data_IF_229268292646
#
_entry.id   IF_229268292646
#
_cell.length_a   1.000
_cell.length_b   1.000
_cell.length_c   1.000
_cell.angle_alpha   90.00
_cell.angle_beta   90.00
_cell.angle_gamma   90.00
#
_symmetry.space_group_name_H-M   'P 1'
#
loop_
_entity.id
_entity.type
_entity.pdbx_description
1 polymer ?
#
# COMPACT_ATOMS: atom_id res chain seq x y z
N UNK A 1 -25.50 60.04 25.69
CA UNK A 1 -24.33 59.40 25.52
C UNK A 1 -23.85 58.25 26.51
N UNK A 2 -24.37 57.27 25.49
CA UNK A 2 -23.54 55.81 25.89
C UNK A 2 -22.16 55.69 25.30
N UNK A 3 -21.11 55.55 25.70
CA UNK A 3 -19.66 55.41 24.93
C UNK A 3 -19.34 53.96 25.33
N UNK A 4 -19.54 53.73 23.68
CA UNK A 4 -19.06 52.46 23.45
C UNK A 4 -17.30 51.86 23.77
N UNK A 5 -17.34 51.66 24.97
CA UNK A 5 -15.64 51.37 25.06
C UNK A 5 -15.29 50.16 24.31
N UNK A 6 -14.23 50.30 23.51
CA UNK A 6 -13.85 49.43 22.61
C UNK A 6 -12.60 48.77 23.70
N UNK A 7 -12.97 47.06 23.94
CA UNK A 7 -12.06 46.64 24.35
C UNK A 7 -10.90 46.40 23.17
N UNK A 8 -9.79 47.03 23.52
CA UNK A 8 -8.75 46.76 22.99
C UNK A 8 -7.86 45.43 23.59
N UNK A 9 -8.13 44.58 22.36
CA UNK A 9 -7.64 43.26 22.25
C UNK A 9 -5.87 43.37 22.85
N UNK A 10 -5.35 43.50 24.08
CA UNK A 10 -3.63 43.48 23.57
C UNK A 10 -3.24 42.17 22.86
N UNK A 11 -2.60 43.23 21.84
CA UNK A 11 -1.96 42.45 20.99
C UNK A 11 -0.74 41.39 22.05
N UNK A 12 -0.37 40.58 21.87
CA UNK A 12 0.56 40.01 22.87
C UNK A 12 1.99 40.39 22.06
N UNK A 13 3.00 40.63 22.64
CA UNK A 13 4.37 41.23 22.11
C UNK A 13 5.03 39.73 21.51
N UNK A 14 4.89 40.41 20.18
CA UNK A 14 5.47 39.70 19.11
C UNK A 14 7.06 39.36 19.37
N UNK A 15 7.73 40.00 20.25
CA UNK A 15 8.90 40.04 20.45
C UNK A 15 9.52 38.48 20.91
N UNK A 16 8.75 38.29 22.25
CA UNK A 16 8.78 36.82 22.76
C UNK A 16 8.97 35.43 21.92
N UNK A 17 8.02 35.64 20.88
CA UNK A 17 7.55 34.67 19.67
C UNK A 17 8.87 33.65 19.35
N UNK A 18 10.24 34.18 18.96
CA UNK A 18 11.74 33.46 18.48
C UNK A 18 12.11 32.82 19.71
N UNK A 19 11.78 33.29 20.69
CA UNK A 19 12.09 32.62 22.39
C UNK A 19 11.62 31.53 22.67
N UNK A 20 10.39 32.04 22.20
CA UNK A 20 9.33 30.73 23.01
C UNK A 20 9.16 29.68 21.62
N UNK A 21 9.01 29.67 21.15
CA UNK A 21 9.77 29.09 19.62
C UNK A 21 10.27 27.84 19.86
N UNK A 22 11.60 28.51 20.31
CA UNK A 22 13.19 27.67 20.91
C UNK A 22 12.86 26.70 21.68
N UNK A 23 12.52 27.11 22.78
CA UNK A 23 11.50 26.60 24.17
C UNK A 23 10.95 25.39 23.97
N UNK A 24 9.75 25.75 23.55
CA UNK A 24 8.72 25.00 23.56
C UNK A 24 9.62 23.62 22.40
N UNK A 25 10.09 24.02 21.27
CA UNK A 25 11.01 23.18 20.47
C UNK A 25 11.87 22.04 21.11
N UNK A 26 12.88 23.00 22.02
CA UNK A 26 13.72 22.15 22.70
C UNK A 26 12.92 21.04 23.63
N UNK A 27 11.54 21.57 24.18
CA UNK A 27 10.85 20.50 24.88
C UNK A 27 10.30 19.35 24.68
N UNK A 28 9.70 19.71 23.17
CA UNK A 28 8.77 18.78 22.40
C UNK A 28 9.88 17.87 21.56
N UNK A 29 11.37 18.40 20.97
CA UNK A 29 12.08 17.08 20.84
C UNK A 29 12.63 15.59 21.93
N UNK A 30 12.77 16.60 23.33
CA UNK A 30 12.88 15.49 24.28
C UNK A 30 11.36 15.23 24.28
N UNK A 31 9.97 14.93 24.24
CA UNK A 31 8.79 14.72 24.86
C UNK A 31 8.32 14.67 26.21
N UNK A 32 9.05 16.20 26.48
CA UNK A 32 8.16 16.75 27.66
C UNK A 32 7.56 17.76 27.06
N UNK A 33 6.33 17.03 26.77
CA UNK A 33 5.27 18.18 26.06
C UNK A 33 4.27 19.00 27.19
N UNK A 34 4.54 19.02 28.76
CA UNK A 34 3.95 19.27 29.92
C UNK A 34 4.64 21.07 30.08
N UNK A 35 5.91 20.61 29.54
CA UNK A 35 6.89 21.96 29.77
C UNK A 35 6.50 22.69 28.54
N UNK A 36 6.41 22.23 27.21
CA UNK A 36 5.93 22.87 26.08
C UNK A 36 5.05 23.41 25.84
N UNK A 37 3.88 23.08 26.55
CA UNK A 37 2.56 23.34 26.04
C UNK A 37 2.38 24.77 26.58
N UNK A 38 2.65 25.71 27.30
CA UNK A 38 2.56 26.94 27.57
C UNK A 38 3.38 27.99 26.40
N UNK A 39 4.38 27.70 26.72
CA UNK A 39 5.33 28.54 25.46
C UNK A 39 4.85 28.10 24.26
N UNK A 40 4.25 26.74 23.81
CA UNK A 40 3.65 26.82 22.57
C UNK A 40 2.41 27.54 22.13
N UNK A 41 1.14 27.38 23.22
CA UNK A 41 0.03 28.45 22.80
C UNK A 41 0.55 29.43 22.88
N UNK A 42 1.42 30.36 23.76
CA UNK A 42 1.72 31.84 23.47
C UNK A 42 2.41 32.21 21.58
N UNK A 43 2.96 31.14 21.11
CA UNK A 43 3.78 31.39 19.99
C UNK A 43 2.51 30.86 19.18
N UNK A 44 1.61 29.98 19.36
CA UNK A 44 0.25 29.82 18.46
C UNK A 44 -0.37 31.07 18.19
N UNK A 45 -0.85 31.78 19.48
CA UNK A 45 -1.98 32.91 19.86
C UNK A 45 -1.24 34.22 18.96
N UNK A 46 -0.07 34.33 19.40
CA UNK A 46 0.33 35.78 18.74
C UNK A 46 1.18 35.77 17.55
N UNK A 47 1.64 34.68 16.94
CA UNK A 47 2.95 35.04 15.78
C UNK A 47 2.48 33.37 15.08
N UNK A 48 1.21 32.83 14.70
CA UNK A 48 1.23 31.34 14.39
C UNK A 48 1.79 31.16 13.02
N UNK A 49 2.18 32.35 12.09
CA UNK A 49 2.57 32.67 11.01
C UNK A 49 3.99 32.59 10.97
N UNK A 50 4.81 32.48 12.36
CA UNK A 50 5.94 32.40 12.58
C UNK A 50 7.07 31.27 11.72
N UNK A 51 6.60 30.01 12.07
CA UNK A 51 7.06 28.46 11.68
C UNK A 51 6.35 27.52 11.46
N UNK A 52 6.06 26.52 10.61
CA UNK A 52 5.29 25.45 10.83
C UNK A 52 5.49 24.63 11.77
N UNK A 53 6.50 24.43 12.57
CA UNK A 53 7.09 23.49 13.43
C UNK A 53 5.94 24.12 14.67
N UNK A 54 5.36 24.99 14.70
CA UNK A 54 4.23 25.34 15.93
C UNK A 54 2.86 24.65 15.94
N UNK A 55 2.69 24.28 14.58
CA UNK A 55 1.51 22.86 14.31
C UNK A 55 1.97 21.79 14.44
N UNK A 56 3.32 21.38 13.65
CA UNK A 56 4.24 20.16 13.85
C UNK A 56 4.42 19.49 15.23
N UNK A 57 4.46 20.40 16.36
CA UNK A 57 4.17 20.04 17.61
C UNK A 57 3.23 20.20 18.35
N UNK A 58 2.56 21.39 18.28
CA UNK A 58 1.27 21.28 18.86
C UNK A 58 0.44 20.07 18.36
N UNK A 59 0.05 19.40 17.28
CA UNK A 59 -0.38 18.22 17.40
C UNK A 59 -0.07 17.23 17.94
N UNK A 60 1.41 17.09 18.44
CA UNK A 60 2.06 16.30 19.42
C UNK A 60 2.26 16.61 20.91
N UNK A 61 1.48 18.07 21.25
CA UNK A 61 1.50 18.46 22.85
C UNK A 61 -0.05 18.14 23.06
N UNK A 62 -0.72 18.42 21.91
CA UNK A 62 -2.22 17.99 22.29
C UNK A 62 -2.90 16.98 22.10
N UNK A 63 -2.17 15.76 21.45
CA UNK A 63 -2.10 14.94 21.45
C UNK A 63 -1.72 13.93 22.60
N UNK A 64 -0.49 14.40 23.61
CA UNK A 64 0.05 14.47 25.05
C UNK A 64 -1.23 14.71 26.50
N UNK A 65 -1.43 15.86 25.89
CA UNK A 65 -2.37 16.58 26.76
C UNK A 65 -3.64 15.68 26.70
N UNK A 66 -4.35 15.43 25.76
CA UNK A 66 -5.62 14.40 25.72
C UNK A 66 -5.59 13.39 26.03
N UNK A 67 -4.02 12.33 25.87
CA UNK A 67 -4.20 11.19 26.41
C UNK A 67 -3.79 11.19 27.91
N UNK A 68 -3.25 12.78 28.49
CA UNK A 68 -3.01 12.31 29.95
C UNK A 68 -3.67 13.16 30.80
N UNK A 69 -4.77 13.46 29.95
CA UNK A 69 -6.32 14.44 30.95
C UNK A 69 -6.42 13.32 31.99
N UNK A 70 -6.75 13.94 32.96
CA UNK A 70 -7.71 13.00 34.44
C UNK A 70 -9.32 13.10 33.82
N UNK A 71 -9.57 14.27 33.87
CA UNK A 71 -10.74 14.81 33.58
C UNK A 71 -11.59 15.02 32.48
N UNK A 72 -11.84 16.10 32.01
CA UNK A 72 -12.57 16.65 30.69
C UNK A 72 -11.49 17.00 29.43
N UNK A 73 -11.49 15.88 28.34
CA UNK A 73 -10.54 16.36 27.13
C UNK A 73 -10.96 17.34 26.47
N UNK A 74 -12.41 17.62 26.17
CA UNK A 74 -12.81 18.31 25.38
C UNK A 74 -12.52 19.30 24.95
N UNK A 75 -11.98 20.54 25.96
CA UNK A 75 -11.17 21.49 25.59
C UNK A 75 -9.66 21.20 24.58
N UNK A 76 -9.17 20.63 25.32
CA UNK A 76 -7.67 20.14 24.44
C UNK A 76 -8.11 19.34 22.99
N UNK A 77 -9.31 18.22 22.66
CA UNK A 77 -9.69 17.93 21.24
C UNK A 77 -9.91 19.14 20.38
N UNK A 78 -10.93 20.14 21.30
CA UNK A 78 -10.85 21.18 20.58
C UNK A 78 -9.91 22.41 19.95
N UNK A 79 -9.02 22.27 20.80
CA UNK A 79 -7.84 23.05 20.87
C UNK A 79 -7.16 22.23 19.35
N UNK A 80 -7.08 21.18 19.20
CA UNK A 80 -6.59 20.52 18.18
C UNK A 80 -7.04 20.69 17.04
N UNK A 81 -8.58 20.70 16.98
CA UNK A 81 -9.56 21.16 15.73
C UNK A 81 -9.24 22.37 15.54
N UNK A 82 -8.98 23.27 15.87
CA UNK A 82 -8.56 24.76 15.51
C UNK A 82 -7.29 24.67 14.86
N UNK A 83 -6.25 24.08 15.85
CA UNK A 83 -4.83 24.11 15.06
C UNK A 83 -5.47 23.46 14.02
N UNK A 84 -5.35 22.31 13.14
CA UNK A 84 -5.72 21.77 12.19
C UNK A 84 -6.22 23.16 11.18
N UNK A 85 -7.21 23.57 11.54
CA UNK A 85 -7.72 25.16 11.13
C UNK A 85 -7.04 26.17 10.61
N UNK A 86 -6.22 26.40 11.39
CA UNK A 86 -5.02 27.49 11.47
C UNK A 86 -4.00 26.99 10.71
N UNK A 87 -3.41 25.47 10.71
CA UNK A 87 -2.49 24.83 10.10
C UNK A 87 -2.55 25.27 8.53
N UNK A 88 -3.86 24.95 8.47
CA UNK A 88 -4.03 25.17 6.59
C UNK A 88 -4.27 26.66 6.40
N UNK A 89 -4.31 27.63 7.44
CA UNK A 89 -4.64 29.27 6.98
C UNK A 89 -3.32 29.40 6.36
N UNK A 90 -2.11 29.21 8.11
CA UNK A 90 -1.02 29.47 7.62
C UNK A 90 0.09 28.85 6.77
N UNK A 91 -0.28 27.39 6.99
CA UNK A 91 0.84 26.63 5.61
C UNK A 91 0.01 25.61 5.38
N UNK A 92 -0.53 25.84 3.91
CA UNK A 92 -1.35 25.23 3.08
C UNK A 92 -0.40 24.41 2.35
N UNK A 93 0.97 25.00 2.47
CA UNK A 93 2.20 24.36 1.71
C UNK A 93 3.41 24.38 2.21
N UNK A 94 4.33 23.32 1.67
CA UNK A 94 5.38 23.33 1.60
C UNK A 94 6.45 24.68 1.25
N UNK A 95 7.71 24.59 2.23
CA UNK A 95 8.86 25.65 1.91
C UNK A 95 9.07 25.70 0.51
N UNK A 96 8.80 24.01 -0.45
CA UNK A 96 9.10 23.89 -2.06
C UNK A 96 7.78 24.12 -2.67
N UNK A 97 6.64 24.88 -2.35
CA UNK A 97 5.47 25.53 -2.60
C UNK A 97 4.54 23.80 -2.92
N UNK A 98 4.79 22.59 -2.38
CA UNK A 98 3.83 21.80 -2.43
C UNK A 98 2.93 21.61 -1.95
N UNK A 99 1.19 21.36 -2.02
CA UNK A 99 0.55 21.40 -1.34
C UNK A 99 0.65 20.48 0.25
N UNK A 100 0.32 21.13 1.15
CA UNK A 100 -0.13 19.39 2.60
C UNK A 100 -1.24 19.97 3.23
N UNK A 101 -2.25 20.19 2.00
CA UNK A 101 -3.61 20.39 2.54
C UNK A 101 -4.52 18.92 2.84
N UNK A 102 -4.25 18.22 2.10
CA UNK A 102 -4.83 17.09 2.34
C UNK A 102 -4.69 15.97 3.17
N UNK A 103 -3.23 16.23 3.46
CA UNK A 103 -2.67 15.67 4.98
C UNK A 103 -3.37 16.22 6.04
N UNK A 104 -3.34 17.34 5.84
CA UNK A 104 -3.52 18.50 6.95
C UNK A 104 -5.46 18.39 7.73
N UNK A 105 -5.77 17.79 6.57
CA UNK A 105 -7.51 17.87 6.45
C UNK A 105 -7.50 16.83 6.64
N UNK A 106 -6.95 15.48 6.07
CA UNK A 106 -7.08 13.68 6.64
C UNK A 106 -6.68 13.36 8.07
N UNK A 107 -6.04 14.56 8.35
CA UNK A 107 -5.06 14.59 10.00
C UNK A 107 -6.09 15.12 11.07
N UNK A 108 -7.31 16.13 10.77
CA UNK A 108 -8.54 16.49 11.11
C UNK A 108 -9.14 15.59 11.60
N UNK A 109 -10.20 14.99 10.21
CA UNK A 109 -10.88 13.94 10.12
C UNK A 109 -10.29 12.45 11.09
N UNK A 110 -9.36 12.53 10.89
CA UNK A 110 -8.49 11.00 11.65
C UNK A 110 -8.83 11.93 13.07
N UNK A 111 -8.03 12.83 13.76
CA UNK A 111 -8.34 12.97 15.02
C UNK A 111 -10.01 12.94 15.54
N UNK A 112 -10.64 13.74 15.21
CA UNK A 112 -12.01 13.27 15.09
C UNK A 112 -12.43 12.37 15.62
N UNK A 113 -12.63 11.15 14.64
CA UNK A 113 -12.51 9.61 14.30
C UNK A 113 -11.93 9.30 16.00
N UNK A 114 -10.47 9.79 16.21
CA UNK A 114 -9.39 8.97 17.16
C UNK A 114 -9.95 9.11 18.56
N UNK A 115 -10.44 10.94 18.73
CA UNK A 115 -10.97 11.14 19.34
C UNK A 115 -13.18 11.48 20.06
N UNK A 116 -13.57 10.97 18.98
CA UNK A 116 -14.80 11.16 19.09
C UNK A 116 -15.52 12.32 19.24
N UNK A 117 -14.71 13.34 18.01
CA UNK A 117 -15.44 14.62 17.97
C UNK A 117 -15.67 15.04 16.85
N UNK A 118 -17.30 15.63 16.89
CA UNK A 118 -18.16 15.32 15.79
C UNK A 118 -18.43 13.83 15.46
N UNK A 119 -19.79 13.72 14.39
CA UNK A 119 -20.35 12.60 14.10
C UNK A 119 -19.14 12.21 12.92
N UNK A 120 -19.94 10.59 12.10
CA UNK A 120 -19.02 10.14 11.46
C UNK A 120 -19.21 10.79 9.91
N UNK A 121 -20.30 11.27 9.80
CA UNK A 121 -20.95 11.78 8.49
C UNK A 121 -19.76 13.34 8.39
N UNK A 122 -19.53 14.12 9.54
CA UNK A 122 -18.81 14.92 9.32
C UNK A 122 -17.28 14.96 9.08
N UNK A 123 -16.78 14.11 9.92
CA UNK A 123 -15.65 12.77 9.09
C UNK A 123 -15.38 12.64 8.08
N UNK A 124 -16.27 12.12 7.74
CA UNK A 124 -16.19 12.09 6.05
C UNK A 124 -15.93 12.97 4.81
N UNK A 125 -16.87 13.88 5.36
CA UNK A 125 -16.65 14.87 4.40
C UNK A 125 -15.47 16.14 4.19
N UNK A 126 -14.63 15.95 5.63
CA UNK A 126 -13.53 16.06 5.65
C UNK A 126 -12.67 15.34 5.06
N UNK A 127 -12.59 13.84 5.11
CA UNK A 127 -11.81 13.01 4.35
C UNK A 127 -11.99 12.92 2.83
N UNK A 128 -13.07 13.58 2.38
CA UNK A 128 -13.54 13.30 0.81
C UNK A 128 -13.16 14.80 0.54
N UNK A 129 -12.97 15.94 1.61
CA UNK A 129 -12.59 17.48 1.12
C UNK A 129 -10.83 17.43 0.85
N UNK A 130 -10.41 16.24 1.78
CA UNK A 130 -9.15 16.08 2.12
C UNK A 130 -8.61 15.28 0.47
N UNK A 131 -9.14 14.24 0.30
CA UNK A 131 -9.22 13.74 -0.65
C UNK A 131 -9.47 14.42 -2.55
N UNK A 132 -10.58 14.73 -2.43
CA UNK A 132 -10.68 15.81 -3.83
C UNK A 132 -9.74 16.52 -4.02
N UNK A 133 -9.68 17.77 -2.71
CA UNK A 133 -8.29 18.61 -3.21
C UNK A 133 -7.04 18.61 -3.46
N UNK A 134 -6.88 17.34 -2.39
CA UNK A 134 -4.74 17.39 -2.58
C UNK A 134 -4.92 15.83 -2.63
N UNK A 135 -5.45 14.45 -3.14
CA UNK A 135 -5.17 13.49 -2.91
C UNK A 135 -3.67 13.16 -2.86
N UNK A 136 -2.66 14.31 -3.51
CA UNK A 136 -0.73 13.85 -3.53
C UNK A 136 -0.41 13.72 -2.13
N UNK A 137 -0.57 14.92 -1.38
CA UNK A 137 -0.28 14.92 0.30
C UNK A 137 -1.43 14.20 1.82
N UNK A 138 -2.57 13.37 0.81
CA UNK A 138 -3.10 12.14 1.74
C UNK A 138 -2.45 11.09 1.57
N UNK A 139 -1.60 10.65 2.10
CA UNK A 139 -1.01 9.68 1.76
C UNK A 139 -0.35 8.41 3.37
N UNK A 140 -1.21 9.01 4.59
CA UNK A 140 -1.52 8.45 5.36
C UNK A 140 -2.13 7.11 5.49
N UNK A 141 -1.55 5.74 5.70
CA UNK A 141 -2.16 4.60 5.23
C UNK A 141 -3.22 4.37 6.38
N UNK A 142 -3.33 4.69 7.51
CA UNK A 142 -4.34 4.39 8.71
C UNK A 142 -5.44 5.75 8.06
N UNK A 143 -4.97 6.77 7.60
CA UNK A 143 -6.63 7.85 7.42
C UNK A 143 -7.02 7.47 6.36
N UNK A 144 -6.27 7.09 5.03
CA UNK A 144 -6.76 6.33 3.95
C UNK A 144 -8.10 4.66 4.38
N UNK A 145 -7.60 4.02 5.19
CA UNK A 145 -8.26 2.74 5.85
C UNK A 145 -9.25 3.80 6.91
N UNK A 146 -9.18 4.39 7.18
CA UNK A 146 -10.55 5.49 8.17
C UNK A 146 -11.37 5.48 7.35
N UNK A 147 -10.79 6.63 6.40
CA UNK A 147 -11.94 7.19 5.60
C UNK A 147 -12.95 6.18 4.46
N UNK A 148 -12.48 5.08 4.12
CA UNK A 148 -13.08 3.83 3.65
C UNK A 148 -14.20 2.89 4.99
N UNK A 149 -13.67 2.90 6.06
CA UNK A 149 -14.24 2.36 6.92
C UNK A 149 -15.54 3.30 7.40
N UNK A 150 -15.38 4.77 7.19
CA UNK A 150 -16.62 5.67 7.69
C UNK A 150 -17.21 5.55 6.04
N UNK A 151 -16.89 5.50 5.81
CA UNK A 151 -18.10 5.45 3.70
C UNK A 151 -18.54 4.16 4.60
N UNK A 152 -18.24 2.69 4.77
CA UNK A 152 -18.92 1.68 4.82
C UNK A 152 -19.62 2.04 6.25
N UNK A 153 -19.21 2.55 7.13
CA UNK A 153 -20.18 2.68 8.03
C UNK A 153 -21.36 3.36 7.87
N UNK A 154 -21.63 4.78 6.73
CA UNK A 154 -22.31 5.66 6.53
C UNK A 154 -22.93 4.68 5.21
N UNK A 155 -22.54 3.86 4.46
CA UNK A 155 -23.52 2.70 3.67
C UNK A 155 -23.99 1.73 4.58
N UNK A 156 -23.82 1.20 5.45
CA UNK A 156 -24.53 0.21 6.53
C UNK A 156 -25.64 1.05 6.98
N UNK A 157 -25.44 2.18 7.32
CA UNK A 157 -26.70 3.38 8.06
C UNK A 157 -27.54 3.86 6.95
N UNK A 158 -27.52 3.27 5.93
CA UNK A 158 -28.19 4.08 4.60
C UNK A 158 -27.98 5.45 4.10
N UNK A 159 -27.36 6.01 4.20
CA UNK A 159 -26.98 7.12 3.67
C UNK A 159 -26.03 7.42 2.84
N UNK A 160 -25.26 6.54 2.46
CA UNK A 160 -24.51 5.94 0.88
C UNK A 160 -24.95 4.88 0.40
N UNK A 161 -25.04 4.94 -1.11
CA UNK A 161 -26.11 4.49 -1.98
C UNK A 161 -24.43 2.75 -2.02
N UNK A 162 -24.94 1.80 -2.51
CA UNK A 162 -23.79 0.50 -3.17
C UNK A 162 -22.83 1.25 -4.29
N UNK A 163 -23.49 2.01 -4.86
CA UNK A 163 -22.32 2.82 -6.28
C UNK A 163 -21.67 3.78 -5.30
N UNK A 164 -21.68 4.59 -4.56
CA UNK A 164 -21.05 5.11 -3.83
C UNK A 164 -20.12 4.58 -2.73
N UNK A 165 -20.33 3.45 -2.38
CA UNK A 165 -19.39 2.72 -1.94
C UNK A 165 -18.06 1.82 -2.52
N UNK A 166 -18.67 1.89 -3.95
CA UNK A 166 -17.83 0.89 -4.81
C UNK A 166 -16.93 2.08 -5.03
N UNK A 167 -17.58 2.95 -5.88
CA UNK A 167 -16.59 4.30 -6.40
C UNK A 167 -15.74 4.40 -5.14
N UNK A 168 -16.26 5.16 -4.25
CA UNK A 168 -14.61 5.25 -3.00
C UNK A 168 -14.01 4.01 -2.67
N UNK A 169 -14.67 2.84 -2.82
CA UNK A 169 -13.21 1.57 -2.11
C UNK A 169 -12.19 1.54 -3.72
N UNK A 170 -12.75 1.77 -5.01
CA UNK A 170 -11.56 1.92 -5.82
C UNK A 170 -10.82 2.88 -6.06
N UNK A 171 -11.42 4.29 -5.48
CA UNK A 171 -10.76 5.69 -5.75
C UNK A 171 -9.74 5.50 -4.45
N UNK A 172 -9.55 4.46 -2.87
CA UNK A 172 -8.66 4.45 -1.95
C UNK A 172 -8.07 3.15 -2.70
N UNK A 173 -8.34 2.41 -3.14
CA UNK A 173 -7.14 0.90 -3.89
C UNK A 173 -6.57 1.74 -4.47
N UNK A 174 -6.62 2.65 -5.68
CA UNK A 174 -5.91 2.87 -6.46
C UNK A 174 -4.90 4.19 -5.86
N UNK A 175 -5.48 4.46 -4.90
CA UNK A 175 -4.32 5.30 -3.87
C UNK A 175 -3.62 4.34 -3.23
N UNK A 176 -3.73 3.41 -2.59
CA UNK A 176 -2.92 2.72 -2.03
C UNK A 176 -2.01 1.67 -2.92
N UNK A 177 -2.24 1.72 -3.78
CA UNK A 177 -1.55 1.06 -5.17
C UNK A 177 -0.46 1.94 -5.62
N UNK A 178 -0.61 3.18 -5.34
CA UNK A 178 0.00 4.40 -6.32
C UNK A 178 0.82 4.76 -5.24
N UNK A 179 0.48 4.49 -3.43
CA UNK A 179 1.63 4.92 -2.74
C UNK A 179 3.04 3.55 -2.18
N UNK A 180 2.24 2.59 -2.52
CA UNK A 180 2.82 1.42 -2.50
C UNK A 180 3.83 1.30 -3.59
N UNK A 181 3.32 1.81 -4.89
CA UNK A 181 4.30 1.84 -6.21
C UNK A 181 5.28 2.87 -5.44
N UNK A 182 5.45 3.99 -5.13
CA UNK A 182 6.10 5.01 -5.00
C UNK A 182 7.09 4.84 -3.53
N UNK A 183 6.27 4.06 -2.49
CA UNK A 183 7.39 3.42 -1.69
C UNK A 183 8.51 2.12 -2.12
N UNK A 184 7.99 1.10 -3.09
CA UNK A 184 8.63 0.61 -3.98
C UNK A 184 10.19 1.01 -4.79
N UNK A 185 9.56 2.05 -5.54
CA UNK A 185 10.48 2.83 -5.91
C UNK A 185 12.00 3.19 -5.35
N UNK A 186 11.22 3.93 -4.28
CA UNK A 186 12.56 4.48 -3.37
C UNK A 186 13.01 3.28 -2.09
N UNK A 187 12.64 2.20 -2.11
CA UNK A 187 13.17 1.07 -1.80
C UNK A 187 14.00 -0.09 -2.97
N UNK A 188 13.75 -0.29 -3.86
CA UNK A 188 14.42 -1.04 -4.95
C UNK A 188 15.91 0.32 -5.32
N UNK A 189 15.78 1.66 -5.39
CA UNK A 189 17.05 2.66 -5.09
C UNK A 189 17.94 2.00 -4.18
N UNK A 190 17.47 1.59 -2.93
CA UNK A 190 18.76 1.31 -2.08
C UNK A 190 19.10 -0.20 -2.34
N UNK A 191 18.02 -1.39 -2.05
CA UNK A 191 18.13 -2.41 -3.14
C UNK A 191 19.33 -3.01 -3.96
N UNK A 192 19.15 -2.71 -5.10
CA UNK A 192 19.95 -2.12 -6.34
C UNK A 192 21.40 -1.85 -5.80
N UNK A 193 21.57 -1.30 -5.13
CA UNK A 193 22.69 -0.62 -4.56
C UNK A 193 23.29 -1.72 -3.16
N UNK A 194 22.70 -2.50 -2.49
CA UNK A 194 23.06 -3.56 -1.99
C UNK A 194 23.53 -5.17 -2.87
N UNK A 195 22.62 -5.25 -3.95
CA UNK A 195 22.46 -6.28 -4.55
C UNK A 195 24.20 -5.82 -5.40
N UNK A 196 24.30 -4.51 -5.71
CA UNK A 196 25.71 -4.52 -7.02
C UNK A 196 26.29 -4.50 -5.64
N UNK A 197 26.62 -4.53 -4.67
CA UNK A 197 27.76 -4.88 -3.28
C UNK A 197 28.24 -3.24 -3.04
N UNK A 198 27.43 -2.14 -3.50
CA UNK A 198 27.81 -0.80 -3.61
C UNK A 198 27.58 -0.18 -1.71
N UNK A 199 28.36 0.69 -1.36
CA UNK A 199 28.15 1.19 -0.31
C UNK A 199 26.63 1.94 0.04
N UNK A 200 26.03 1.72 0.85
CA UNK A 200 24.49 2.27 1.08
C UNK A 200 25.09 2.98 2.33
N UNK A 201 24.31 4.63 2.33
CA UNK A 201 25.16 5.48 3.40
C UNK A 201 24.07 5.37 4.66
N UNK A 202 24.58 5.77 5.66
CA UNK A 202 23.50 5.98 7.00
C UNK A 202 22.29 6.60 6.86
N UNK A 203 22.25 7.54 6.10
CA UNK A 203 21.26 8.15 5.58
C UNK A 203 20.21 7.30 4.87
N UNK A 204 20.40 6.65 3.86
CA UNK A 204 19.64 5.53 3.06
C UNK A 204 19.63 4.39 3.85
N UNK A 205 20.56 3.94 4.67
CA UNK A 205 19.68 2.95 5.58
C UNK A 205 18.71 3.45 6.88
N UNK A 206 18.38 4.54 7.36
CA UNK A 206 17.21 5.37 8.01
C UNK A 206 16.40 5.56 7.22
N UNK A 207 16.16 5.69 5.68
CA UNK A 207 15.35 5.80 4.63
C UNK A 207 14.79 4.54 4.45
N UNK A 208 15.83 3.44 4.33
CA UNK A 208 15.16 1.89 3.83
C UNK A 208 13.89 1.35 4.82
N UNK A 209 14.70 1.87 6.36
CA UNK A 209 13.52 1.71 7.50
C UNK A 209 12.14 2.11 7.43
N UNK A 210 12.39 3.31 6.94
CA UNK A 210 10.85 3.94 7.11
C UNK A 210 9.86 3.66 5.71
N UNK A 211 10.98 3.71 4.78
CA UNK A 211 10.37 2.54 3.76
C UNK A 211 9.39 1.34 4.25
N UNK A 212 10.42 0.47 4.56
CA UNK A 212 10.13 -1.09 5.07
C UNK A 212 8.59 -0.56 6.18
N UNK A 213 8.67 -0.26 7.15
CA UNK A 213 7.80 0.13 8.03
C UNK A 213 6.66 1.19 7.36
N UNK A 214 6.45 1.88 6.38
CA UNK A 214 5.46 2.34 5.57
C UNK A 214 4.51 1.27 5.06
N UNK A 215 5.25 0.66 3.80
CA UNK A 215 5.05 -1.01 3.14
C UNK A 215 4.77 -1.93 4.10
N UNK A 216 4.64 -1.95 5.09
CA UNK A 216 4.18 -3.16 5.87
C UNK A 216 2.45 -2.55 6.80
N UNK A 217 3.04 -0.96 6.57
CA UNK A 217 1.56 -0.36 7.21
C UNK A 217 0.58 -0.48 6.35
N UNK A 218 0.93 -0.09 4.62
CA UNK A 218 0.15 -0.03 3.58
C UNK A 218 -0.57 -1.47 3.31
N UNK A 219 0.34 -2.19 3.41
CA UNK A 219 0.28 -3.89 3.14
C UNK A 219 -0.97 -4.01 4.11
N UNK A 220 -1.04 -3.93 5.47
CA UNK A 220 -1.72 -4.44 6.61
C UNK A 220 -3.11 -3.47 6.35
N UNK A 221 -3.31 -2.55 5.90
CA UNK A 221 -4.38 -1.86 5.57
C UNK A 221 -5.21 -2.01 4.46
N UNK A 222 -4.36 -1.83 3.36
CA UNK A 222 -5.20 -2.89 2.13
C UNK A 222 -6.05 -4.59 2.61
N UNK A 223 -4.92 -5.07 3.44
CA UNK A 223 -5.77 -6.34 3.42
C UNK A 223 -7.18 -5.66 4.45
N UNK A 224 -6.95 -5.07 5.34
CA UNK A 224 -7.94 -4.65 5.86
C UNK A 224 -9.49 -4.13 5.49
N UNK A 225 -8.90 -3.17 4.46
CA UNK A 225 -10.19 -2.76 3.28
C UNK A 225 -10.17 -3.59 2.73
N UNK A 226 -9.62 -5.05 2.28
CA UNK A 226 -10.26 -5.88 1.16
C UNK A 226 -11.03 -6.88 2.18
N UNK A 227 -10.83 -7.21 3.14
CA UNK A 227 -11.95 -7.91 4.17
C UNK A 227 -12.53 -7.15 4.74
N UNK A 228 -12.83 -6.02 4.60
CA UNK A 228 -14.42 -5.31 4.79
C UNK A 228 -15.42 -4.62 3.89
N UNK A 229 -14.67 -4.94 2.90
CA UNK A 229 -15.63 -4.98 1.10
C UNK A 229 -16.09 -6.62 0.61
N UNK A 230 -15.25 -7.54 1.29
CA UNK A 230 -15.33 -8.60 0.63
C UNK A 230 -16.44 -9.33 0.83
N UNK A 231 -17.54 -9.31 1.47
CA UNK A 231 -19.06 -9.48 1.42
C UNK A 231 -19.99 -8.83 0.92
N UNK A 232 -19.67 -7.51 0.58
CA UNK A 232 -20.42 -6.78 -0.42
C UNK A 232 -20.11 -6.66 -2.12
N UNK A 233 -18.74 -7.22 -2.49
CA UNK A 233 -18.04 -7.82 -3.63
C UNK A 233 -18.34 -8.95 -4.47
N UNK A 234 -19.04 -9.81 -3.54
CA UNK A 234 -19.29 -10.72 -4.11
C UNK A 234 -19.68 -11.18 -5.88
N UNK A 235 -19.73 -12.10 -6.95
CA UNK A 235 -20.19 -11.75 -8.18
C UNK A 235 -21.48 -11.90 -8.21
N UNK A 236 -22.44 -12.38 -6.99
CA UNK A 236 -23.69 -11.92 -6.77
C UNK A 236 -24.04 -10.70 -7.10
N UNK A 237 -23.20 -9.62 -6.27
CA UNK A 237 -23.55 -8.51 -6.14
C UNK A 237 -22.82 -7.78 -7.06
N UNK A 238 -21.86 -7.88 -7.58
CA UNK A 238 -21.14 -7.32 -8.61
C UNK A 238 -21.61 -6.78 -9.71
N UNK A 239 -22.23 -8.23 -10.48
CA UNK A 239 -22.86 -8.60 -11.73
C UNK A 239 -24.12 -7.90 -11.91
N UNK A 240 -25.17 -7.69 -11.19
CA UNK A 240 -26.12 -6.85 -11.31
C UNK A 240 -25.80 -5.82 -10.92
N UNK A 241 -24.90 -4.72 -10.27
CA UNK A 241 -24.59 -3.72 -10.02
C UNK A 241 -24.24 -3.05 -11.41
N UNK A 242 -22.89 -3.94 -11.95
CA UNK A 242 -22.15 -3.59 -12.98
C UNK A 242 -24.00 -3.43 -14.11
N UNK A 243 -24.12 -4.45 -14.50
CA UNK A 243 -24.91 -4.52 -15.53
C UNK A 243 -26.24 -3.42 -15.64
N UNK A 244 -26.68 -3.38 -14.42
CA UNK A 244 -27.60 -2.01 -14.43
C UNK A 244 -27.30 -0.51 -15.00
N UNK A 245 -25.76 -0.66 -15.13
CA UNK A 245 -24.79 0.85 -14.96
C UNK A 245 -24.32 0.77 -16.51
N UNK A 246 -24.18 -0.45 -17.13
CA UNK A 246 -23.20 -0.66 -17.99
C UNK A 246 -23.50 0.41 -19.25
N UNK A 247 -24.83 0.28 -19.46
CA UNK A 247 -25.48 1.48 -20.81
C UNK A 247 -25.04 2.77 -20.42
N UNK A 248 -25.45 3.38 -19.66
CA UNK A 248 -24.96 4.56 -18.61
C UNK A 248 -23.46 5.16 -18.86
N UNK A 249 -22.82 3.94 -18.98
CA UNK A 249 -21.05 4.27 -18.71
C UNK A 249 -20.12 3.46 -19.50
N UNK A 250 -20.45 3.26 -20.63
CA UNK A 250 -20.14 1.80 -21.79
C UNK A 250 -18.83 2.93 -22.46
N UNK A 251 -19.39 4.23 -22.35
CA UNK A 251 -18.13 5.32 -22.87
C UNK A 251 -17.31 5.91 -22.16
N UNK A 252 -17.25 5.20 -20.46
CA UNK A 252 -16.73 5.96 -19.72
C UNK A 252 -14.97 4.92 -19.06
N UNK A 253 -14.13 4.85 -19.95
CA UNK A 253 -12.84 4.26 -19.58
C UNK A 253 -12.55 3.99 -18.20
N UNK A 254 -12.21 4.68 -17.63
CA UNK A 254 -12.44 4.80 -16.02
C UNK A 254 -12.98 3.52 -15.21
N UNK A 255 -14.83 3.95 -15.75
CA UNK A 255 -15.57 3.33 -14.99
C UNK A 255 -15.38 1.48 -15.91
N UNK A 256 -15.45 1.12 -16.86
CA UNK A 256 -15.31 -0.40 -17.83
C UNK A 256 -13.73 -0.44 -16.99
N UNK A 257 -12.88 0.22 -16.66
CA UNK A 257 -11.73 -0.17 -16.47
C UNK A 257 -11.59 -1.05 -14.98
N UNK A 258 -12.42 -0.30 -14.32
CA UNK A 258 -12.47 -0.42 -12.72
C UNK A 258 -13.76 -2.00 -12.64
N UNK A 259 -14.54 -1.85 -13.23
CA UNK A 259 -15.55 -2.95 -13.36
C UNK A 259 -14.81 -4.09 -13.77
N UNK A 260 -13.99 -3.75 -14.92
CA UNK A 260 -13.24 -5.20 -15.46
C UNK A 260 -12.51 -5.48 -14.58
N UNK A 261 -11.52 -4.44 -13.94
CA UNK A 261 -10.84 -5.18 -12.77
C UNK A 261 -11.18 -5.88 -11.67
N UNK A 262 -12.68 -5.08 -11.20
CA UNK A 262 -13.11 -5.81 -9.90
C UNK A 262 -13.36 -7.27 -10.41
N UNK A 263 -14.04 -7.55 -11.36
CA UNK A 263 -14.95 -8.94 -11.90
C UNK A 263 -13.48 -10.01 -12.14
N UNK A 264 -12.03 -9.30 -12.83
CA UNK A 264 -11.01 -10.66 -12.60
C UNK A 264 -11.09 -10.49 -11.30
N UNK A 265 -10.65 -9.58 -10.03
CA UNK A 265 -10.01 -10.00 -9.18
C UNK A 265 -10.84 -11.11 -8.26
N UNK A 266 -12.29 -10.93 -8.73
CA UNK A 266 -12.83 -11.50 -7.63
C UNK A 266 -13.77 -13.07 -8.36
N UNK A 267 -12.96 -13.27 -9.43
CA UNK A 267 -13.05 -14.50 -10.40
C UNK A 267 -14.11 -14.58 -11.20
N UNK A 268 -14.95 -13.80 -11.29
CA UNK A 268 -16.30 -12.97 -11.71
C UNK A 268 -16.41 -13.32 -13.64
N UNK A 269 -15.19 -13.72 -13.72
CA UNK A 269 -14.99 -13.08 -15.26
C UNK A 269 -15.42 -14.75 -16.60
N UNK A 270 -16.25 -15.24 -15.31
CA UNK A 270 -17.20 -15.94 -16.44
C UNK A 270 -18.03 -15.58 -16.77
N UNK A 271 -18.96 -14.17 -15.81
CA UNK A 271 -20.13 -14.00 -16.64
C UNK A 271 -19.89 -13.00 -18.14
N UNK A 272 -21.15 -13.35 -18.77
CA UNK A 272 -21.03 -12.12 -20.04
C UNK A 272 -20.51 -11.02 -20.17
N UNK A 273 -21.22 -10.66 -19.22
CA UNK A 273 -20.72 -8.85 -18.79
C UNK A 273 -19.37 -8.53 -19.22
N UNK A 274 -18.66 -9.52 -18.39
CA UNK A 274 -17.23 -9.23 -18.58
C UNK A 274 -16.93 -9.19 -19.98
N UNK A 275 -16.92 -9.59 -20.71
CA UNK A 275 -17.17 -10.06 -22.24
C UNK A 275 -16.94 -8.35 -23.20
N UNK A 276 -18.43 -7.76 -22.57
CA UNK A 276 -18.71 -6.75 -22.72
C UNK A 276 -18.17 -5.60 -22.15
N UNK A 277 -17.68 -5.62 -20.62
CA UNK A 277 -16.86 -4.76 -20.42
C UNK A 277 -15.50 -4.47 -20.83
N UNK A 278 -15.37 -5.92 -20.98
CA UNK A 278 -13.32 -5.45 -22.03
C UNK A 278 -13.72 -5.22 -23.35
N UNK A 279 -14.73 -5.76 -23.91
CA UNK A 279 -14.46 -5.38 -25.39
C UNK A 279 -15.13 -3.62 -25.82
N UNK A 280 -15.86 -2.99 -25.14
CA UNK A 280 -15.86 -1.74 -24.81
C UNK A 280 -14.89 -0.71 -24.50
N UNK A 281 -14.28 -1.24 -23.16
CA UNK A 281 -12.95 -0.70 -22.36
C UNK A 281 -11.96 -0.61 -23.85
N UNK A 282 -11.67 -1.60 -24.85
CA UNK A 282 -10.64 -1.60 -26.06
C UNK A 282 -11.05 -1.48 -26.82
N UNK A 283 -12.38 -1.07 -27.29
CA UNK A 283 -13.06 0.00 -28.57
C UNK A 283 -12.97 1.42 -28.36
N UNK A 284 -12.49 1.69 -27.05
CA UNK A 284 -12.62 3.05 -26.47
C UNK A 284 -10.71 3.47 -27.07
N UNK A 285 -10.64 2.92 -26.04
CA UNK A 285 -9.06 3.35 -25.89
C UNK A 285 -8.23 1.89 -25.76
N UNK A 286 -7.46 1.23 -26.53
CA UNK A 286 -6.72 0.17 -26.20
C UNK A 286 -5.95 0.88 -25.37
N UNK A 287 -5.74 -0.46 -23.81
CA UNK A 287 -4.35 0.19 -22.72
C UNK A 287 -4.05 -1.25 -22.32
N UNK A 288 -3.24 -0.96 -21.82
CA UNK A 288 -2.29 -2.01 -20.61
C UNK A 288 -2.91 -2.89 -20.59
N UNK A 289 -4.42 -2.70 -19.93
CA UNK A 289 -5.19 -3.17 -18.54
C UNK A 289 -6.27 -4.38 -19.53
N UNK A 290 -6.87 -3.42 -20.56
CA UNK A 290 -7.75 -3.77 -21.55
C UNK A 290 -7.37 -4.81 -22.32
N UNK A 291 -6.03 -4.91 -23.39
CA UNK A 291 -5.00 -5.85 -23.56
C UNK A 291 -4.72 -7.35 -22.21
N UNK A 292 -4.66 -6.85 -21.24
CA UNK A 292 -4.30 -7.97 -20.52
C UNK A 292 -5.69 -8.50 -20.23
N UNK A 293 -7.33 -8.39 -20.08
CA UNK A 293 -8.29 -8.41 -20.22
C UNK A 293 -8.50 -9.65 -21.30
N UNK A 294 -8.62 -8.90 -22.94
CA UNK A 294 -8.34 -9.89 -23.63
C UNK A 294 -7.69 -10.99 -23.92
N UNK A 295 -6.34 -11.05 -23.13
CA UNK A 295 -5.52 -12.47 -23.55
C UNK A 295 -6.56 -13.03 -22.45
N UNK A 296 -7.03 -12.97 -20.82
CA UNK A 296 -8.01 -13.64 -20.42
C UNK A 296 -8.31 -14.41 -21.21
N UNK A 297 -9.79 -13.38 -21.56
CA UNK A 297 -11.14 -14.06 -22.70
C UNK A 297 -10.46 -15.47 -23.51
N UNK A 298 -9.30 -14.91 -24.60
CA UNK A 298 -8.34 -15.54 -25.09
C UNK A 298 -8.11 -17.38 -24.42
N UNK A 299 -7.68 -16.47 -23.58
CA UNK A 299 -7.12 -18.13 -22.78
C UNK A 299 -8.06 -18.87 -22.00
N UNK A 300 -9.27 -18.46 -21.60
CA UNK A 300 -10.78 -19.05 -21.42
C UNK A 300 -11.05 -19.77 -22.54
N UNK A 301 -11.39 -19.02 -23.91
CA UNK A 301 -11.91 -19.87 -25.06
C UNK A 301 -10.86 -21.16 -25.48
N UNK A 302 -9.52 -21.13 -24.88
CA UNK A 302 -8.36 -22.02 -25.40
C UNK A 302 -7.43 -21.63 -26.37
N UNK A 303 -7.65 -20.77 -26.61
CA UNK A 303 -6.35 -19.94 -27.81
C UNK A 303 -5.66 -18.84 -27.11
N UNK A 304 -4.43 -19.91 -26.54
CA UNK A 304 -3.14 -19.89 -26.07
C UNK A 304 -2.57 -18.55 -26.66
N UNK A 305 -2.28 -18.72 -28.07
CA UNK A 305 -1.66 -18.49 -29.14
C UNK A 305 -1.92 -16.68 -28.76
N UNK A 306 -3.68 -16.42 -29.20
CA UNK A 306 -4.25 -15.55 -29.21
C UNK A 306 -4.10 -15.10 -27.97
N UNK A 307 -4.36 -15.78 -26.64
CA UNK A 307 -3.44 -15.25 -25.50
C UNK A 307 -2.65 -14.59 -24.99
N UNK A 308 -1.55 -15.24 -25.82
CA UNK A 308 0.04 -14.98 -25.15
C UNK A 308 0.08 -13.54 -26.40
N UNK A 309 -0.67 -13.25 -27.29
CA UNK A 309 -0.45 -12.17 -28.28
C UNK A 309 -0.91 -10.90 -27.24
N UNK A 310 -1.91 -10.46 -26.89
CA UNK A 310 -2.68 -9.94 -26.26
C UNK A 310 -1.91 -9.47 -24.68
N UNK A 311 -1.43 -10.47 -23.75
CA UNK A 311 -0.35 -10.50 -23.11
C UNK A 311 1.12 -9.65 -23.25
N UNK A 312 1.55 -10.01 -24.34
CA UNK A 312 2.54 -9.37 -25.08
C UNK A 312 2.21 -8.10 -25.75
N UNK A 313 1.81 -7.20 -25.99
CA UNK A 313 0.84 -6.17 -26.17
C UNK A 313 0.25 -4.99 -25.07
N UNK A 314 -0.47 -5.79 -24.63
CA UNK A 314 -0.51 -5.07 -22.40
C UNK A 314 0.75 -4.95 -22.11
N UNK A 315 2.05 -6.04 -22.29
CA UNK A 315 3.49 -5.05 -21.65
C UNK A 315 3.87 -4.14 -22.65
N UNK A 316 3.48 -3.85 -23.78
CA UNK A 316 4.27 -3.26 -24.74
C UNK A 316 3.12 -1.64 -24.70
N UNK A 317 2.60 -1.70 -23.97
CA UNK A 317 0.80 -0.63 -24.25
C UNK A 317 1.98 -0.04 -22.58
N UNK A 318 2.06 -1.31 -21.57
CA UNK A 318 2.27 -0.25 -20.09
C UNK A 318 3.74 0.12 -20.41
N UNK A 319 3.84 1.25 -20.24
CA UNK A 319 5.14 2.22 -19.94
C UNK A 319 5.89 2.10 -18.43
N UNK A 320 5.30 2.04 -17.51
CA UNK A 320 5.47 2.36 -16.09
C UNK A 320 6.37 0.67 -15.66
N UNK A 321 7.26 0.75 -15.20
CA UNK A 321 7.74 -0.55 -14.98
C UNK A 321 7.24 -1.17 -13.99
N UNK A 322 6.81 -0.34 -12.79
CA UNK A 322 5.85 -1.01 -11.91
C UNK A 322 5.01 -1.78 -12.18
N UNK A 323 3.57 -0.89 -12.75
CA UNK A 323 2.88 -1.31 -13.35
C UNK A 323 2.93 -2.37 -14.30
N UNK A 324 4.11 -2.84 -15.15
CA UNK A 324 4.13 -3.50 -16.32
C UNK A 324 4.66 -5.03 -14.91
N UNK A 325 5.22 -4.96 -14.07
CA UNK A 325 5.59 -5.91 -13.10
C UNK A 325 4.46 -6.19 -12.25
N UNK A 326 3.63 -5.62 -12.09
CA UNK A 326 2.33 -5.97 -11.81
C UNK A 326 0.97 -6.70 -12.47
N UNK A 327 1.31 -6.52 -14.07
CA UNK A 327 1.04 -7.50 -14.67
C UNK A 327 1.43 -8.62 -15.02
N UNK A 328 3.12 -8.10 -15.24
CA UNK A 328 3.97 -9.59 -15.57
C UNK A 328 3.28 -10.45 -14.25
N UNK A 329 3.26 -10.24 -13.12
CA UNK A 329 2.98 -11.27 -11.93
C UNK A 329 1.75 -11.61 -12.14
N UNK A 330 0.60 -10.75 -12.61
CA UNK A 330 -0.77 -11.65 -13.15
C UNK A 330 -0.81 -12.53 -13.70
N UNK A 331 0.33 -12.36 -15.13
CA UNK A 331 0.50 -13.26 -16.11
C UNK A 331 0.80 -14.54 -15.38
N UNK A 332 1.77 -14.58 -15.11
CA UNK A 332 2.71 -15.86 -13.97
C UNK A 332 1.77 -16.94 -12.99
N UNK A 333 0.91 -15.81 -12.70
CA UNK A 333 0.02 -16.72 -11.38
C UNK A 333 -0.91 -16.94 -12.29
N UNK A 334 -1.54 -16.89 -13.41
CA UNK A 334 -2.67 -17.21 -14.64
C UNK A 334 -1.81 -18.57 -15.11
N UNK A 335 -0.31 -18.38 -15.75
CA UNK A 335 -0.15 -19.42 -15.67
C UNK A 335 0.65 -20.58 -14.62
N UNK A 336 1.06 -20.29 -13.48
CA UNK A 336 0.97 -21.26 -12.33
C UNK A 336 -0.46 -22.33 -11.90
N UNK A 337 -2.25 -21.12 -12.18
CA UNK A 337 -2.87 -22.13 -12.42
C UNK A 337 -3.05 -23.28 -13.35
N UNK A 338 -2.31 -23.11 -14.27
CA UNK A 338 -2.46 -23.51 -15.61
C UNK A 338 -1.27 -24.92 -15.47
N UNK A 339 -0.70 -25.32 -14.01
CA UNK A 339 0.38 -26.00 -14.26
C UNK A 339 1.58 -25.37 -14.84
N UNK A 340 1.98 -24.47 -15.65
CA UNK A 340 2.78 -24.16 -16.63
C UNK A 340 3.88 -23.86 -16.02
N UNK A 341 4.72 -23.91 -14.76
CA UNK A 341 5.36 -23.99 -14.24
C UNK A 341 6.35 -23.22 -14.58
N UNK A 342 7.28 -23.64 -15.82
CA UNK A 342 8.06 -22.88 -16.57
C UNK A 342 7.89 -21.59 -16.81
N UNK A 343 6.65 -21.32 -17.51
CA UNK A 343 6.34 -19.73 -18.32
C UNK A 343 5.79 -19.20 -16.48
N UNK A 344 4.91 -19.53 -16.03
CA UNK A 344 5.06 -19.24 -14.82
C UNK A 344 6.10 -18.30 -14.09
N UNK A 345 6.89 -19.02 -13.42
CA UNK A 345 8.69 -18.79 -13.59
C UNK A 345 9.31 -17.36 -14.48
N UNK A 346 9.49 -17.93 -15.54
CA UNK A 346 9.51 -16.79 -16.66
C UNK A 346 9.09 -15.61 -16.36
N UNK A 347 7.74 -15.52 -16.11
CA UNK A 347 7.25 -14.22 -15.91
C UNK A 347 7.10 -13.38 -14.59
N UNK A 348 7.38 -14.28 -13.42
CA UNK A 348 8.05 -13.72 -12.24
C UNK A 348 9.52 -13.48 -12.34
N UNK A 349 10.13 -13.88 -12.77
CA UNK A 349 11.55 -13.71 -13.00
C UNK A 349 11.05 -12.12 -13.74
N UNK A 350 10.90 -12.01 -14.83
CA UNK A 350 10.21 -10.71 -15.99
C UNK A 350 10.01 -9.54 -14.78
N UNK A 351 8.68 -9.90 -13.79
CA UNK A 351 8.25 -9.01 -12.84
C UNK A 351 9.53 -8.56 -12.08
N UNK A 352 10.33 -9.70 -11.29
CA UNK A 352 11.15 -9.01 -10.63
C UNK A 352 12.43 -8.33 -10.81
N UNK A 353 12.63 -8.50 -12.75
CA UNK A 353 13.68 -7.33 -13.14
C UNK A 353 13.20 -5.81 -13.52
N UNK A 354 11.66 -5.84 -13.22
CA UNK A 354 10.84 -4.18 -13.24
C UNK A 354 10.72 -3.86 -12.16
N UNK A 355 10.90 -4.51 -10.76
CA UNK A 355 10.58 -4.39 -9.47
C UNK A 355 11.19 -5.35 -8.58
N UNK A 356 11.92 -5.26 -8.21
CA UNK A 356 13.44 -6.08 -7.04
C UNK A 356 12.90 -6.33 -5.99
N UNK A 357 12.19 -5.19 -5.64
CA UNK A 357 11.71 -5.38 -3.94
C UNK A 357 9.78 -5.93 -3.98
N UNK A 358 8.78 -7.25 -5.16
CA UNK A 358 8.01 -7.94 -5.38
C UNK A 358 8.42 -9.10 -4.14
N UNK A 359 7.76 -8.74 -3.31
CA UNK A 359 8.20 -10.25 -2.52
C UNK A 359 7.31 -11.52 -3.01
N UNK A 360 6.10 -10.87 -3.59
CA UNK A 360 4.91 -12.01 -3.88
C UNK A 360 5.48 -12.39 -4.64
N UNK A 361 6.28 -11.95 -6.02
CA UNK A 361 6.94 -12.87 -7.37
C UNK A 361 7.83 -13.97 -6.66
N UNK A 362 8.67 -13.60 -5.67
CA UNK A 362 9.48 -14.45 -4.96
C UNK A 362 8.77 -15.79 -4.47
N UNK A 363 7.74 -15.18 -3.46
CA UNK A 363 6.92 -16.19 -2.95
C UNK A 363 6.20 -17.16 -4.15
N UNK A 364 6.21 -16.69 -5.01
CA UNK A 364 5.31 -17.55 -6.06
C UNK A 364 6.73 -18.89 -6.86
N UNK A 365 7.27 -18.12 -7.04
CA UNK A 365 8.89 -18.51 -7.29
C UNK A 365 9.54 -20.14 -6.47
N UNK A 366 9.67 -19.50 -5.15
CA UNK A 366 9.66 -20.40 -4.16
C UNK A 366 8.47 -21.67 -4.23
N UNK A 367 6.79 -21.35 -4.29
CA UNK A 367 6.02 -22.05 -4.48
C UNK A 367 6.01 -23.47 -5.10
N UNK A 368 6.39 -22.54 -6.55
CA UNK A 368 6.98 -23.39 -7.90
C UNK A 368 8.03 -24.60 -7.81
N UNK A 369 9.14 -24.35 -7.21
CA UNK A 369 9.99 -25.25 -6.89
C UNK A 369 10.14 -26.07 -5.50
N UNK A 370 8.91 -25.51 -4.48
CA UNK A 370 8.34 -26.74 -3.77
C UNK A 370 7.28 -27.77 -4.49
N UNK A 371 6.36 -27.76 -5.00
CA UNK A 371 5.68 -28.01 -5.95
C UNK A 371 6.83 -29.04 -6.98
N UNK A 372 7.84 -28.68 -6.99
CA UNK A 372 8.46 -29.26 -8.48
C UNK A 372 9.81 -30.20 -7.78
N UNK A 373 9.60 -30.42 -6.20
CA UNK A 373 10.36 -31.26 -5.79
C UNK A 373 10.29 -32.92 -6.06
N UNK A 374 9.31 -33.40 -6.29
CA UNK A 374 8.82 -34.73 -6.93
C UNK A 374 9.94 -35.16 -8.11
N UNK A 375 9.61 -34.00 -9.33
CA UNK A 375 9.79 -34.23 -10.69
C UNK A 375 11.57 -34.07 -10.84
N UNK A 376 12.37 -33.19 -9.55
CA UNK A 376 13.04 -32.39 -9.88
C UNK A 376 14.36 -33.29 -8.87
N UNK A 377 15.53 -34.04 -9.83
CA UNK A 377 16.47 -34.87 -8.69
C UNK A 377 16.06 -36.47 -8.86
N UNK A 378 17.51 -37.19 -8.94
CA UNK A 378 17.26 -38.68 -9.35
C UNK A 378 17.40 -39.34 -8.00
N UNK A 379 17.85 -39.10 -6.99
CA UNK A 379 17.37 -39.27 -5.63
C UNK A 379 16.72 -38.60 -4.83
N UNK A 380 16.89 -39.82 -3.63
CA UNK A 380 15.36 -38.83 -2.66
C UNK A 380 16.04 -37.71 -2.22
N UNK A 381 17.65 -37.66 -1.66
CA UNK A 381 18.07 -36.76 -0.78
C UNK A 381 18.14 -35.45 -2.34
N UNK A 382 18.35 -35.45 -3.45
CA UNK A 382 18.00 -34.42 -4.29
C UNK A 382 17.06 -33.81 -4.71
N UNK A 383 15.72 -34.75 -4.55
CA UNK A 383 14.60 -34.58 -4.59
C UNK A 383 13.91 -33.33 -3.49
N UNK A 384 14.49 -33.68 -2.19
CA UNK A 384 14.11 -32.79 -0.93
C UNK A 384 15.14 -31.52 -0.98
N UNK A 385 16.17 -32.32 -1.64
CA UNK A 385 17.11 -30.66 -1.73
C UNK A 385 16.94 -29.79 -2.54
N UNK A 386 15.73 -29.71 -3.23
CA UNK A 386 14.78 -28.38 -3.85
C UNK A 386 13.81 -27.79 -3.02
N UNK A 387 14.00 -28.37 -1.57
CA UNK A 387 13.20 -27.50 -1.08
C UNK A 387 14.50 -26.34 -0.30
N UNK A 388 15.61 -26.55 0.10
CA UNK A 388 16.60 -25.67 0.24
C UNK A 388 16.09 -24.43 -0.97
N UNK A 389 16.43 -24.66 -2.22
CA UNK A 389 16.42 -23.69 -3.26
C UNK A 389 14.63 -22.70 -2.94
N UNK A 390 13.42 -23.60 -2.37
CA UNK A 390 12.63 -22.72 -2.47
C UNK A 390 12.50 -22.21 -0.98
N UNK A 391 13.10 -22.81 0.40
CA UNK A 391 13.40 -21.71 1.20
C UNK A 391 14.06 -20.72 1.24
N UNK A 392 15.43 -20.75 0.26
CA UNK A 392 16.11 -19.56 0.03
C UNK A 392 15.41 -18.60 -1.08
N UNK A 393 14.56 -18.84 -1.86
CA UNK A 393 13.75 -17.84 -2.36
C UNK A 393 12.59 -17.09 -1.82
N UNK A 394 11.99 -17.91 -0.61
CA UNK A 394 11.46 -17.52 0.11
C UNK A 394 11.73 -16.39 1.17
N UNK A 395 12.84 -16.89 2.00
CA UNK A 395 13.93 -15.87 2.91
C UNK A 395 14.09 -14.91 2.16
N UNK A 396 14.03 -14.70 0.23
CA UNK A 396 14.41 -13.60 -0.47
C UNK A 396 13.45 -12.22 -0.07
N UNK A 397 11.95 -13.17 -0.81
CA UNK A 397 10.86 -12.00 -0.44
C UNK A 397 10.45 -11.36 1.18
N UNK A 398 11.06 -12.12 2.16
CA UNK A 398 11.26 -11.68 3.37
C UNK A 398 12.12 -10.43 3.49
N UNK A 399 13.21 -10.22 3.07
CA UNK A 399 14.27 -9.26 3.04
C UNK A 399 13.96 -8.27 1.92
N UNK A 400 13.31 -8.34 1.06
CA UNK A 400 12.87 -7.12 0.13
C UNK A 400 11.40 -6.75 -0.03
N UNK A 401 10.43 -7.32 0.68
CA UNK A 401 9.61 -6.72 1.34
C UNK A 401 8.81 -7.21 2.66
N UNK A 402 8.87 -6.07 3.12
CA UNK A 402 8.23 -6.38 4.62
C UNK A 402 7.13 -6.21 4.72
N UNK A 403 5.92 -6.53 3.89
CA UNK A 403 4.27 -6.27 3.54
C UNK A 403 4.23 -8.16 3.93
N UNK A 404 5.11 -9.12 3.11
CA UNK A 404 5.04 -10.31 3.12
C UNK A 404 6.13 -11.37 4.22
N UNK A 405 6.80 -10.20 4.57
CA UNK A 405 8.08 -10.84 5.48
C UNK A 405 7.73 -12.21 6.41
N UNK A 406 6.26 -11.71 7.39
CA UNK A 406 5.77 -12.89 8.08
C UNK A 406 5.40 -14.09 7.68
N UNK A 407 4.57 -13.67 6.32
CA UNK A 407 4.05 -15.31 5.51
C UNK A 407 5.17 -15.46 4.58
N UNK A 408 6.54 -15.19 4.45
CA UNK A 408 7.59 -15.73 3.82
C UNK A 408 8.63 -16.74 4.47
N UNK A 409 8.72 -16.03 6.02
CA UNK A 409 9.27 -16.67 6.96
C UNK A 409 8.84 -17.81 7.13
N UNK A 410 7.34 -17.72 7.25
CA UNK A 410 6.91 -18.99 7.32
C UNK A 410 6.85 -20.21 6.59
N UNK A 411 6.70 -19.71 5.33
CA UNK A 411 7.03 -20.62 4.03
C UNK A 411 8.42 -21.20 4.07
N UNK A 412 9.53 -20.44 4.27
CA UNK A 412 10.91 -20.49 4.30
C UNK A 412 11.12 -21.96 5.19
N UNK A 413 10.75 -21.49 6.40
CA UNK A 413 10.77 -22.61 7.77
C UNK A 413 9.51 -23.96 7.09
N UNK A 414 8.74 -23.94 6.57
CA UNK A 414 7.90 -24.95 6.47
C UNK A 414 8.70 -25.71 5.15
N UNK A 415 9.59 -25.38 4.16
CA UNK A 415 10.48 -25.86 3.29
C UNK A 415 11.82 -26.32 3.65
N UNK A 416 12.39 -25.95 4.80
CA UNK A 416 13.30 -26.41 5.80
C UNK A 416 13.37 -27.24 6.35
N UNK A 417 11.84 -27.62 6.73
CA UNK A 417 11.57 -28.63 7.35
C UNK A 417 11.63 -30.10 6.29
N UNK A 418 11.31 -29.79 5.35
CA UNK A 418 10.98 -30.99 4.37
C UNK A 418 12.28 -31.25 3.82
N UNK A 419 13.15 -30.02 3.54
CA UNK A 419 14.99 -30.13 3.19
C UNK A 419 15.17 -31.53 3.70
N UNK A 420 16.83 -31.89 3.14
CA UNK A 420 17.17 -33.13 3.75
C UNK A 420 17.69 -32.46 5.64
N UNK A 421 17.55 -33.36 6.41
CA UNK A 421 18.09 -32.91 7.72
C UNK A 421 19.96 -33.41 7.56
N UNK A 422 20.56 -32.51 8.66
CA UNK A 422 21.51 -32.87 9.38
C UNK A 422 22.14 -34.66 9.17
N UNK A 423 21.48 -35.17 9.44
CA UNK A 423 21.72 -36.34 9.80
C UNK A 423 22.41 -37.19 8.15
N UNK A 424 21.02 -36.66 7.24
CA UNK A 424 21.17 -37.11 5.54
C UNK A 424 22.14 -36.53 5.01
N UNK A 425 22.43 -35.43 5.21
CA UNK A 425 24.00 -34.73 4.54
C UNK A 425 25.15 -35.39 5.61
N UNK A 426 24.92 -36.01 6.81
CA UNK A 426 26.16 -36.45 7.21
C UNK A 426 25.99 -38.09 6.35
N UNK A 427 24.89 -38.72 6.28
CA UNK A 427 25.27 -40.15 5.63
C UNK A 427 25.47 -39.90 4.37
N UNK A 428 24.80 -38.77 3.43
CA UNK A 428 25.50 -38.93 1.68
C UNK A 428 26.94 -38.35 1.97
N UNK A 429 27.57 -37.53 3.00
CA UNK A 429 28.67 -37.05 2.95
C UNK A 429 29.26 -36.10 2.38
N UNK A 430 28.30 -35.65 1.63
CA UNK A 430 28.04 -34.04 0.50
C UNK A 430 27.64 -33.02 0.85
N UNK A 431 28.39 -32.54 2.62
CA UNK A 431 28.44 -31.08 2.78
C UNK A 431 29.04 -30.29 2.18
N UNK A 432 28.31 -28.67 1.95
CA UNK A 432 29.58 -27.94 1.09
C UNK A 432 29.13 -27.96 -0.90
N UNK A 433 28.48 -29.27 -0.80
CA UNK A 433 28.70 -29.58 -2.41
C UNK A 433 27.07 -28.87 -3.08
N UNK A 434 27.43 -28.71 -4.30
CA UNK A 434 26.29 -28.20 -5.50
C UNK A 434 25.49 -29.46 -5.81
N UNK A 435 24.33 -29.19 -5.99
CA UNK A 435 23.35 -30.19 -6.15
C UNK A 435 22.48 -28.89 -7.63
N UNK A 436 22.77 -29.56 -8.46
CA UNK A 436 22.33 -29.10 -9.73
C UNK A 436 20.88 -29.72 -10.17
N UNK A 437 20.23 -29.00 -10.33
CA UNK A 437 18.54 -29.66 -10.99
C UNK A 437 19.01 -29.12 -12.25
N UNK A 438 18.71 -30.35 -13.41
CA UNK A 438 18.53 -30.81 -14.53
C UNK A 438 17.28 -30.37 -14.86
N UNK A 439 15.68 -30.32 -14.22
CA UNK A 439 14.34 -30.51 -14.59
C UNK A 439 14.57 -28.84 -14.99
N UNK A 440 13.03 -28.09 -15.54
CA UNK A 440 12.59 -26.88 -15.64
C UNK A 440 12.98 -25.98 -14.81
N UNK A 441 13.66 -26.46 -13.56
CA UNK A 441 14.44 -25.56 -12.33
C UNK A 441 15.32 -25.05 -13.03
N UNK A 442 16.36 -25.61 -13.91
CA UNK A 442 17.82 -25.09 -14.12
C UNK A 442 18.34 -24.29 -13.14
N UNK A 443 18.46 -24.66 -12.11
CA UNK A 443 19.24 -24.10 -11.28
C UNK A 443 19.59 -24.78 -10.05
N UNK A 444 20.60 -24.54 -8.93
CA UNK A 444 21.27 -25.22 -8.22
C UNK A 444 20.88 -24.73 -6.80
N UNK A 445 21.46 -25.43 -5.75
CA UNK A 445 21.66 -25.12 -4.35
C UNK A 445 23.30 -25.87 -3.73
N UNK A 446 23.25 -25.07 -2.98
CA UNK A 446 24.84 -25.88 -1.84
C UNK A 446 23.90 -26.27 -1.04
N UNK A 447 24.71 -27.52 -0.41
CA UNK A 447 24.32 -28.26 0.81
C UNK A 447 24.60 -27.70 1.90
N UNK A 448 23.81 -27.32 3.02
CA UNK A 448 24.19 -26.98 4.13
C UNK A 448 25.79 -27.42 4.65
N UNK A 449 26.54 -26.92 5.45
CA UNK A 449 27.17 -27.59 6.27
C UNK A 449 27.19 -27.79 7.15
N UNK A 450 27.38 -28.89 7.90
CA UNK A 450 27.13 -30.12 9.28
C UNK A 450 27.12 -28.53 10.36
#
# INVERSE_FOLDING_TARGET
MLSFGLGAIAQGDKSSCPGNLSIFAEFAKVKNYDSAYQPWKEVLTTCPELNVATFKYGERILAHKIKNASDDKTAYVQELMALYDDWITYFPTTKSGKSETGKILSSKAQAMIDYKSGSTLEAYEIFNQAFVQDAASFTSPKSLYTFFNTTFNLYKEGSLSTEELFNKYEEISEKFELEQTNLARKLDVVLNKEDAGEPVTSREQRNKRVYETNVLAFSTYANNLDAIISKESSCENLIPLYRKNFEANKTNSVWLNRAASRMDAKECSDDPLFVELVEALHGINPSANSAYYLGLLKDKAGDSQGALAYYEESLTLEQDQYRKAAILYKIAVKFKTKGLKSKARSYAKRALANQPSMGKAYMLIANLYAASANDCGNTQFEKRAVYWLAAKTARRAANVDSGVKKTALKMAASYEGRAPSKTDIFTEGNAGQTIRFSCWINDSVTVPQL
#
